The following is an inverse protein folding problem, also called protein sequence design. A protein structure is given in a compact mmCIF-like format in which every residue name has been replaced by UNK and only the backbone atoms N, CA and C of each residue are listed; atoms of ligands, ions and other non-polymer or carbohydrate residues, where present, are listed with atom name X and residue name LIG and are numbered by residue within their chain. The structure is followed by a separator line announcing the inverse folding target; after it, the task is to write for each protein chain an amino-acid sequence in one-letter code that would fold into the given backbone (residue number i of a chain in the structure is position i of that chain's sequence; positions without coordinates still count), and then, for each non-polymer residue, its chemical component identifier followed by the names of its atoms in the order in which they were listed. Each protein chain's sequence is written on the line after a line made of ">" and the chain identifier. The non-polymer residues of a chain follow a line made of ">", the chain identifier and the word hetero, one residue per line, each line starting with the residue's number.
data_IF_024940725942
#
_entry.id   IF_024940725942
#
_cell.length_a   1.000
_cell.length_b   1.000
_cell.length_c   1.000
_cell.angle_alpha   90.00
_cell.angle_beta   90.00
_cell.angle_gamma   90.00
#
_symmetry.space_group_name_H-M   'P 1'
#
loop_
_entity.id
_entity.type
_entity.pdbx_description
1 polymer ?
#
# COMPACT_ATOMS: atom_id res chain seq x y z
N UNK A 1 -14.94 4.65 -15.73
CA UNK A 1 -13.87 5.45 -16.21
C UNK A 1 -12.00 5.42 -16.08
N UNK A 2 -11.04 6.01 -16.07
CA UNK A 2 -10.07 5.68 -15.98
C UNK A 2 -9.41 5.46 -14.70
N UNK A 3 -9.54 5.82 -13.41
CA UNK A 3 -9.38 4.89 -12.27
C UNK A 3 -10.19 3.46 -12.22
N UNK A 4 -11.21 3.54 -12.55
CA UNK A 4 -11.52 1.98 -12.65
C UNK A 4 -10.56 0.95 -13.49
N UNK A 5 -10.26 1.46 -14.43
CA UNK A 5 -9.37 0.36 -15.28
C UNK A 5 -7.89 -0.01 -14.37
N UNK A 6 -7.58 1.36 -13.68
CA UNK A 6 -6.52 0.53 -13.23
C UNK A 6 -6.75 0.19 -11.88
N UNK A 7 -8.14 0.16 -11.30
CA UNK A 7 -7.87 -0.09 -9.94
C UNK A 7 -8.34 -2.27 -10.78
N UNK A 8 -8.84 -2.30 -11.49
CA UNK A 8 -9.27 -3.55 -12.29
C UNK A 8 -7.72 -4.32 -12.60
N UNK A 9 -6.77 -3.17 -13.08
CA UNK A 9 -5.25 -3.63 -13.07
C UNK A 9 -4.69 -4.11 -11.94
N UNK A 10 -4.98 -3.29 -11.10
CA UNK A 10 -4.21 -3.96 -9.62
C UNK A 10 -4.98 -5.10 -9.13
N UNK A 11 -6.03 -4.94 -9.08
CA UNK A 11 -7.08 -6.26 -8.53
C UNK A 11 -6.44 -7.54 -9.10
N UNK A 12 -6.48 -7.64 -10.51
CA UNK A 12 -6.27 -9.13 -10.79
C UNK A 12 -5.40 -9.66 -10.92
N UNK A 13 -3.81 -9.18 -10.64
CA UNK A 13 -2.94 -10.22 -9.21
C UNK A 13 -3.42 -11.19 -8.65
N UNK A 14 -3.16 -12.58 -8.29
CA UNK A 14 -3.38 -13.32 -7.23
C UNK A 14 -2.37 -12.88 -5.90
N UNK A 15 -1.19 -12.76 -6.29
CA UNK A 15 0.24 -12.53 -5.12
C UNK A 15 -0.62 -10.71 -4.58
N UNK A 16 -0.14 -10.43 -3.89
CA UNK A 16 0.35 -9.03 -2.95
C UNK A 16 1.38 -8.31 -3.96
N UNK A 17 2.67 -8.92 -3.77
CA UNK A 17 3.58 -8.45 -4.17
C UNK A 17 3.77 -8.67 -6.03
N UNK A 18 2.92 -9.11 -6.67
CA UNK A 18 2.83 -8.35 -8.13
C UNK A 18 1.89 -7.61 -8.13
N UNK A 19 0.74 -7.30 -7.39
CA UNK A 19 0.14 -6.16 -7.85
C UNK A 19 0.86 -4.91 -7.47
N UNK A 20 1.52 -4.96 -6.21
CA UNK A 20 2.85 -3.65 -6.01
C UNK A 20 3.67 -3.85 -7.28
N UNK A 21 4.25 -4.73 -8.09
CA UNK A 21 5.08 -4.47 -9.24
C UNK A 21 4.24 -4.05 -9.94
N UNK A 22 3.08 -3.67 -10.29
CA UNK A 22 2.34 -2.91 -11.23
C UNK A 22 1.61 -1.78 -10.78
N UNK A 23 2.90 -1.12 -9.81
CA UNK A 23 2.61 0.18 -9.55
C UNK A 23 3.03 1.18 -9.72
N UNK A 24 2.35 2.48 -10.30
CA UNK A 24 3.16 3.36 -10.83
C UNK A 24 3.78 4.56 -10.14
N UNK A 25 4.08 5.91 -10.75
CA UNK A 25 4.31 6.54 -9.47
C UNK A 25 2.94 7.17 -8.55
N UNK A 26 1.86 7.30 -9.44
CA UNK A 26 0.46 7.74 -8.43
C UNK A 26 0.01 6.91 -7.22
N UNK A 27 0.35 5.51 -7.34
CA UNK A 27 -0.15 4.60 -6.69
C UNK A 27 1.30 4.55 -5.36
N UNK A 28 2.55 4.64 -5.81
CA UNK A 28 3.79 5.01 -4.75
C UNK A 28 3.61 6.35 -3.78
N UNK A 29 3.10 7.24 -4.47
CA UNK A 29 2.62 8.62 -3.90
C UNK A 29 1.65 8.51 -3.00
N UNK A 30 0.83 7.71 -3.22
CA UNK A 30 -0.68 7.51 -2.48
C UNK A 30 -0.23 6.46 -0.90
N UNK A 31 0.60 5.51 -1.16
CA UNK A 31 1.08 4.81 -0.31
C UNK A 31 2.12 5.46 0.69
N UNK A 32 3.18 6.48 0.27
CA UNK A 32 3.69 7.52 0.79
C UNK A 32 3.08 8.29 1.99
N UNK A 33 2.01 8.73 1.01
CA UNK A 33 0.83 10.23 1.76
C UNK A 33 0.36 9.21 3.01
N UNK A 34 0.16 8.12 2.80
CA UNK A 34 -0.42 7.05 3.54
C UNK A 34 0.47 6.75 4.81
N UNK A 35 1.60 6.25 4.32
CA UNK A 35 2.70 5.78 5.27
C UNK A 35 3.21 6.94 6.12
N UNK A 36 3.19 8.57 5.37
CA UNK A 36 3.44 9.47 6.40
C UNK A 36 2.40 10.13 7.09
N UNK A 37 1.26 9.69 7.05
CA UNK A 37 -0.02 10.03 7.83
C UNK A 37 0.38 9.11 9.19
N UNK A 38 0.44 7.56 9.21
CA UNK A 38 0.67 6.66 10.43
C UNK A 38 1.15 6.94 10.69
N UNK A 39 2.88 7.18 10.52
CA UNK A 39 3.85 7.98 11.25
C UNK A 39 3.49 8.84 12.10
N UNK A 40 2.65 10.10 11.91
CA UNK A 40 2.88 11.32 12.38
C UNK A 40 1.61 11.10 13.31
N UNK A 41 0.30 10.40 12.99
CA UNK A 41 -0.61 9.91 14.26
C UNK A 41 -0.46 9.08 14.90
N UNK A 42 1.14 7.91 14.84
CA UNK A 42 1.16 7.11 15.86
C UNK A 42 0.35 5.62 15.76
N UNK A 43 -0.23 5.58 14.50
CA UNK A 43 -0.87 4.40 14.06
C UNK A 43 -2.11 5.00 13.79
N UNK A 44 -2.34 4.82 12.24
CA UNK A 44 -3.48 4.84 11.77
C UNK A 44 -4.71 3.40 12.05
N UNK A 45 -5.29 3.92 12.85
CA UNK A 45 -6.71 2.81 12.34
C UNK A 45 -7.50 3.96 11.76
N UNK A 46 -7.52 3.21 10.15
CA UNK A 46 -7.94 3.10 9.24
C UNK A 46 -9.40 2.37 9.09
N UNK A 47 -9.97 3.00 8.55
CA UNK A 47 -11.48 2.50 8.93
C UNK A 47 -11.98 1.79 7.63
N UNK A 48 -11.03 2.42 6.37
CA UNK A 48 -10.76 1.43 5.30
C UNK A 48 -9.48 1.66 4.60
N UNK A 49 -9.08 0.92 3.95
CA UNK A 49 -8.80 -0.45 3.93
C UNK A 49 -8.01 -1.22 5.47
N UNK A 50 -8.87 -1.45 5.96
CA UNK A 50 -8.00 -2.91 6.96
C UNK A 50 -8.09 -4.15 6.42
N UNK A 51 -7.29 -5.11 7.41
CA UNK A 51 -7.66 -6.42 6.86
C UNK A 51 -9.02 -7.19 6.38
N UNK A 52 -9.56 -6.59 7.43
CA UNK A 52 -11.31 -6.78 7.95
C UNK A 52 -12.23 -6.52 7.17
N UNK A 53 -11.69 -5.15 6.06
CA UNK A 53 -12.63 -4.18 5.14
C UNK A 53 -13.73 -4.61 4.90
N UNK A 54 -13.16 -6.22 3.99
CA UNK A 54 -13.72 -7.05 2.73
C UNK A 54 -15.34 -7.20 3.35
N UNK A 55 -15.20 -7.51 4.63
CA UNK A 55 -16.63 -7.63 5.03
C UNK A 55 -17.77 -6.74 5.25
N UNK A 56 -17.31 -4.92 4.73
CA UNK A 56 -17.98 -4.01 4.72
C UNK A 56 -18.30 -3.77 2.92
N UNK A 57 -17.72 -4.61 2.17
CA UNK A 57 -17.64 -4.09 0.58
C UNK A 57 -18.85 -4.10 -0.34
N UNK A 58 -20.00 -5.37 0.61
CA UNK A 58 -21.27 -5.32 0.30
C UNK A 58 -22.44 -4.04 0.26
N UNK A 59 -21.52 -3.25 1.31
CA UNK A 59 -22.58 -2.02 1.81
C UNK A 59 -21.64 -0.86 0.85
N UNK A 60 -20.75 -0.98 0.01
CA UNK A 60 -20.12 -0.09 -0.52
C UNK A 60 -19.65 -0.07 -2.16
N UNK A 61 -20.82 -0.52 -2.74
CA UNK A 61 -20.86 -0.78 -3.98
C UNK A 61 -20.29 -0.66 -5.01
N UNK A 62 -18.66 0.16 -4.99
CA UNK A 62 -17.70 0.14 -5.36
C UNK A 62 -16.60 0.24 -4.79
N UNK A 63 -14.91 -0.72 -4.24
CA UNK A 63 -14.07 -0.57 -3.41
C UNK A 63 -12.88 0.98 -4.56
N UNK A 64 -13.02 2.03 -4.04
CA UNK A 64 -12.70 2.84 -4.28
C UNK A 64 -11.01 2.19 -5.08
N UNK A 65 -10.83 3.70 -6.01
CA UNK A 65 -8.85 2.73 -6.32
C UNK A 65 -7.81 3.25 -5.67
N UNK A 66 -8.06 4.22 -4.71
CA UNK A 66 -7.08 4.64 -3.55
C UNK A 66 -7.23 3.26 -2.86
N UNK A 67 -8.42 3.01 -2.32
CA UNK A 67 -8.85 1.93 -1.20
C UNK A 67 -8.17 0.54 -1.96
N UNK A 68 -8.15 -0.25 -3.31
CA UNK A 68 -7.35 -1.18 -3.59
C UNK A 68 -5.73 -1.10 -3.76
N UNK A 69 -5.53 0.46 -4.41
CA UNK A 69 -4.07 0.48 -3.78
C UNK A 69 -3.32 0.18 -2.54
N UNK A 70 -3.60 0.68 -1.67
CA UNK A 70 -4.11 1.14 -0.13
C UNK A 70 -4.03 -0.60 0.41
N UNK A 71 -4.98 -1.44 0.19
CA UNK A 71 -5.49 -2.74 0.28
C UNK A 71 -4.05 -3.63 -0.19
N UNK A 72 -3.88 -3.71 -1.29
CA UNK A 72 -2.25 -4.35 -1.78
C UNK A 72 -1.27 -4.14 -1.55
N UNK A 73 -0.78 -2.70 -1.27
CA UNK A 73 0.42 -2.57 -0.10
C UNK A 73 0.40 -3.10 1.51
N UNK A 74 -0.73 -2.74 2.27
CA UNK A 74 -0.88 -3.82 3.43
C UNK A 74 -1.01 -5.03 3.18
N UNK A 75 -1.73 -5.75 2.23
CA UNK A 75 -1.42 -7.41 1.95
C UNK A 75 0.31 -7.85 1.70
N UNK A 76 1.03 -7.06 1.48
CA UNK A 76 2.19 -7.24 1.49
C UNK A 76 2.66 -6.90 1.81
N UNK A 77 2.88 -6.28 3.06
CA UNK A 77 3.53 -6.11 4.13
C UNK A 77 3.49 -4.97 4.79
N UNK A 78 2.96 -3.65 4.34
CA UNK A 78 2.27 -2.50 4.72
C UNK A 78 3.95 -1.73 4.64
N UNK A 79 4.15 -0.70 5.92
CA UNK A 79 5.50 -0.20 6.38
C UNK A 79 6.45 -1.41 6.31
N UNK A 80 6.49 -2.44 6.36
CA UNK A 80 7.84 -3.48 6.61
C UNK A 80 8.15 -3.20 5.62
N UNK A 81 7.12 -3.16 4.15
CA UNK A 81 8.32 -3.66 2.92
C UNK A 81 9.22 -2.44 2.92
N UNK A 82 9.02 -0.64 3.52
CA UNK A 82 10.66 -0.64 3.64
C UNK A 82 11.48 -0.62 4.19
N UNK A 83 11.62 -1.70 5.09
CA UNK A 83 12.62 -2.48 5.79
C UNK A 83 13.17 -3.48 4.94
N UNK A 84 12.61 -3.95 4.63
CA UNK A 84 12.59 -5.70 3.49
C UNK A 84 14.03 -5.12 2.21
N UNK A 85 15.28 -6.02 2.61
CA UNK A 85 15.83 -5.16 0.89
C UNK A 85 15.50 -6.63 0.17
N UNK A 86 15.10 -8.00 0.22
CA UNK A 86 14.65 -8.50 -0.67
C UNK A 86 13.48 -8.04 -1.59
N UNK A 87 12.87 -6.89 -0.92
CA UNK A 87 11.57 -6.33 -2.08
C UNK A 87 12.19 -5.20 -2.67
N UNK A 88 13.61 -4.66 -2.27
CA UNK A 88 14.13 -3.47 -3.23
C UNK A 88 13.65 -3.82 -4.53
N UNK A 89 14.06 -5.05 -5.39
CA UNK A 89 13.09 -4.94 -6.76
C UNK A 89 12.27 -4.41 -7.32
N UNK A 90 11.17 -4.13 -6.76
CA UNK A 90 9.51 -3.50 -6.59
C UNK A 90 9.46 -2.35 -5.95
N UNK A 91 10.55 -2.22 -5.08
CA UNK A 91 10.24 -0.52 -4.74
C UNK A 91 10.88 0.35 -5.52
N UNK A 92 10.20 1.80 -6.37
CA UNK A 92 11.22 2.34 -6.92
C UNK A 92 12.20 2.79 -5.95
N UNK A 93 13.75 3.56 -6.71
CA UNK A 93 14.68 3.94 -6.01
C UNK A 93 14.63 5.48 -5.51
N UNK A 94 13.59 5.82 -5.57
CA UNK A 94 12.99 7.15 -4.97
C UNK A 94 11.97 7.16 -3.49
N UNK A 95 11.55 6.02 -3.62
CA UNK A 95 11.03 5.09 -2.69
C UNK A 95 11.98 5.52 -1.05
N UNK A 96 11.70 6.30 0.24
CA UNK A 96 12.16 6.44 0.96
C UNK A 96 12.59 4.52 1.36
N UNK A 97 14.21 4.03 2.00
CA UNK A 97 14.18 2.65 2.46
C UNK A 97 14.55 3.33 3.54
N UNK A 98 13.99 2.33 4.64
CA UNK A 98 14.23 3.00 6.28
C UNK A 98 15.84 2.09 6.20
N UNK A 99 16.64 3.06 6.57
CA UNK A 99 17.86 2.51 7.32
C UNK A 99 17.63 2.49 8.68
N UNK A 100 18.25 1.50 9.03
CA UNK A 100 17.89 1.05 10.33
C UNK A 100 19.36 2.18 11.04
N UNK A 101 18.64 3.47 12.00
CA UNK A 101 19.21 3.93 12.82
C UNK A 101 19.15 2.74 14.23
N UNK A 102 20.39 2.38 14.28
CA UNK A 102 20.72 1.56 15.46
C UNK A 102 20.54 2.57 16.44
N UNK A 103 19.44 2.54 17.62
CA UNK A 103 19.76 3.65 18.71
C UNK A 103 21.04 3.89 19.43
N UNK A 104 22.46 4.48 19.52
CA UNK A 104 23.36 4.17 20.19
C UNK A 104 22.60 4.12 21.69
N UNK A 105 22.71 3.32 22.29
CA UNK A 105 22.47 3.62 23.42
C UNK A 105 23.59 4.02 24.59
#
# INVERSE_FOLDING_TARGET
>A
GVMAKRAAKLAAPESPVEAIALFEEAEWELVLEAHDEDMRSGGLRRCFPSADCSKYTQFLGEESYANVVLRRWYQAGGADLFRHPDLARVIPPWVPRVVCSSRTQ
#
